data_IF_964812110064
#
_entry.id   IF_964812110064
#
_cell.length_a   1.000
_cell.length_b   1.000
_cell.length_c   1.000
_cell.angle_alpha   90.00
_cell.angle_beta   90.00
_cell.angle_gamma   90.00
#
_symmetry.space_group_name_H-M   'P 1'
#
loop_
_entity.id
_entity.type
_entity.pdbx_description
1 polymer ?
#
# COMPACT_ATOMS: atom_id res chain seq x y z
N UNK A 1 30.58 18.04 0.49
CA UNK A 1 28.94 18.61 0.21
C UNK A 1 28.17 17.93 0.32
N UNK A 2 27.57 16.70 1.30
CA UNK A 2 27.11 15.84 1.14
C UNK A 2 26.00 16.07 0.86
N UNK A 3 24.93 15.79 -0.10
CA UNK A 3 23.67 15.76 0.16
C UNK A 3 23.04 14.61 0.61
N UNK A 4 22.84 14.60 1.93
CA UNK A 4 21.98 13.38 2.37
C UNK A 4 20.67 13.48 1.30
N UNK A 5 20.52 12.03 0.82
CA UNK A 5 19.55 11.69 0.25
C UNK A 5 18.24 11.91 1.67
N UNK A 6 17.30 12.45 0.63
CA UNK A 6 15.59 12.89 0.94
C UNK A 6 14.52 12.27 1.83
N UNK A 7 15.48 11.34 2.59
CA UNK A 7 14.72 10.16 3.06
C UNK A 7 13.75 10.47 4.15
N UNK A 8 13.54 11.45 4.63
CA UNK A 8 12.51 11.75 5.86
C UNK A 8 11.63 12.66 4.88
N UNK A 9 12.05 13.03 3.75
CA UNK A 9 10.35 13.58 2.90
C UNK A 9 10.26 12.42 2.41
N UNK A 10 10.18 11.60 1.79
CA UNK A 10 9.91 10.19 1.62
C UNK A 10 8.50 9.52 2.87
N UNK A 11 9.11 9.40 3.73
CA UNK A 11 8.33 8.76 4.94
C UNK A 11 7.44 9.82 5.25
N UNK A 12 7.19 11.02 5.07
CA UNK A 12 6.27 12.32 5.94
C UNK A 12 4.88 11.78 4.63
N UNK A 13 5.64 12.01 3.05
CA UNK A 13 4.55 11.81 2.50
C UNK A 13 3.74 10.73 1.69
N UNK A 14 4.43 9.59 2.36
CA UNK A 14 3.55 8.40 2.62
C UNK A 14 2.77 8.58 3.59
N UNK A 15 3.55 8.74 4.58
CA UNK A 15 1.97 9.40 5.83
C UNK A 15 1.22 9.89 5.26
N UNK A 16 1.16 11.08 4.56
CA UNK A 16 -0.18 11.72 4.10
C UNK A 16 -0.86 11.12 3.01
N UNK A 17 -0.23 10.25 2.20
CA UNK A 17 -0.68 9.25 1.60
C UNK A 17 -1.57 8.86 2.03
N UNK A 18 -1.58 8.19 3.45
CA UNK A 18 -2.16 6.49 4.44
C UNK A 18 -3.03 7.47 5.39
N UNK A 19 -2.82 8.91 5.39
CA UNK A 19 -3.66 9.94 6.35
C UNK A 19 -4.66 10.24 5.35
N UNK A 20 -4.51 10.09 4.12
CA UNK A 20 -5.46 10.47 2.94
C UNK A 20 -6.46 9.48 3.23
N UNK A 21 -5.71 7.87 2.92
CA UNK A 21 -6.87 6.82 2.88
C UNK A 21 -7.59 6.74 3.93
N UNK A 22 -7.12 7.21 5.25
CA UNK A 22 -7.22 6.84 6.67
C UNK A 22 -8.57 7.90 6.95
N UNK A 23 -8.41 9.33 6.02
CA UNK A 23 -9.73 10.49 6.30
C UNK A 23 -10.07 10.18 4.58
N UNK A 24 -9.86 8.68 4.07
CA UNK A 24 -11.06 8.83 2.86
C UNK A 24 -12.33 7.53 4.00
N UNK A 25 -11.37 6.37 5.02
CA UNK A 25 -12.75 6.64 5.78
C UNK A 25 -12.91 7.33 7.32
N UNK A 26 -12.41 7.90 7.42
CA UNK A 26 -12.15 9.16 8.35
C UNK A 26 -12.65 10.88 8.28
N UNK A 27 -13.27 10.84 6.91
CA UNK A 27 -13.55 12.37 6.74
C UNK A 27 -15.30 12.27 6.29
N UNK A 28 -15.33 11.67 7.17
CA UNK A 28 -17.22 11.10 7.61
C UNK A 28 -17.05 10.63 9.00
N UNK A 29 -16.09 10.85 9.55
CA UNK A 29 -16.07 10.77 11.15
C UNK A 29 -16.23 8.75 11.49
N UNK A 30 -16.27 8.17 10.30
CA UNK A 30 -16.11 6.70 10.31
C UNK A 30 -14.55 6.00 11.13
N UNK A 31 -14.52 6.17 12.30
CA UNK A 31 -13.72 5.17 13.28
C UNK A 31 -14.43 3.60 12.87
N UNK A 32 -14.04 3.04 12.58
CA UNK A 32 -14.23 1.26 12.21
C UNK A 32 -14.77 1.09 13.78
N UNK A 33 -15.85 0.75 14.51
CA UNK A 33 -16.02 0.58 15.50
C UNK A 33 -15.47 -0.47 15.97
N UNK A 34 -15.95 -1.28 15.36
CA UNK A 34 -15.71 -2.48 15.50
C UNK A 34 -14.28 -3.16 15.73
N UNK A 35 -13.39 -2.35 15.18
CA UNK A 35 -11.76 -2.71 15.30
C UNK A 35 -11.11 -2.54 16.37
N UNK A 36 -12.02 -1.15 17.47
CA UNK A 36 -11.36 -0.83 18.58
C UNK A 36 -12.28 -2.32 19.50
N UNK A 37 -13.48 -2.83 19.33
CA UNK A 37 -13.92 -3.55 20.69
C UNK A 37 -13.34 -4.98 20.44
N UNK A 38 -12.60 -5.18 19.36
CA UNK A 38 -11.93 -6.79 19.28
C UNK A 38 -10.48 -6.77 20.45
N UNK A 39 -10.05 -5.34 21.08
CA UNK A 39 -9.13 -5.40 20.99
C UNK A 39 -8.97 -5.03 22.47
N UNK A 40 -9.18 -5.30 23.61
CA UNK A 40 -8.85 -5.62 24.75
C UNK A 40 -8.14 -7.01 25.00
N UNK A 41 -6.82 -6.32 25.24
CA UNK A 41 -5.70 -7.30 26.31
C UNK A 41 -5.85 -8.52 26.38
N UNK A 42 -4.50 -8.94 26.14
CA UNK A 42 -3.89 -10.55 27.32
C UNK A 42 -5.26 -11.91 27.19
N UNK A 43 -6.52 -10.95 27.43
CA UNK A 43 -7.22 -12.11 27.65
C UNK A 43 -8.44 -12.85 26.17
N UNK A 44 -7.93 -11.77 25.41
CA UNK A 44 -8.73 -12.19 24.15
C UNK A 44 -7.61 -13.14 23.15
N UNK A 45 -6.10 -13.34 23.43
CA UNK A 45 -5.31 -14.17 22.93
C UNK A 45 -5.51 -14.95 22.92
N UNK A 46 -5.73 -15.50 24.12
CA UNK A 46 -5.49 -17.12 24.84
C UNK A 46 -7.11 -17.54 24.38
N UNK A 47 -8.58 -16.89 24.13
CA UNK A 47 -9.82 -17.11 23.88
C UNK A 47 -9.70 -17.27 22.32
N UNK A 48 -8.99 -16.49 21.30
CA UNK A 48 -8.85 -16.44 20.35
C UNK A 48 -8.67 -17.71 19.59
N UNK A 49 -6.98 -17.80 20.54
CA UNK A 49 -5.84 -19.52 20.54
C UNK A 49 -7.27 -20.68 20.31
N UNK A 50 -8.12 -20.37 21.63
CA UNK A 50 -8.92 -22.17 21.59
C UNK A 50 -9.97 -21.95 20.40
N UNK A 51 -10.33 -20.85 20.20
CA UNK A 51 -11.28 -20.54 19.13
C UNK A 51 -10.52 -21.27 17.67
N UNK A 52 -9.27 -20.60 17.39
CA UNK A 52 -8.36 -21.14 15.98
C UNK A 52 -8.57 -22.54 16.44
N UNK A 53 -7.67 -23.21 17.44
CA UNK A 53 -7.77 -24.88 17.86
C UNK A 53 -9.08 -25.00 17.37
N UNK A 54 -10.45 -25.19 17.71
CA UNK A 54 -12.03 -25.41 17.43
C UNK A 54 -11.70 -24.95 16.15
N UNK A 55 -11.48 -24.09 15.20
CA UNK A 55 -11.44 -24.49 14.10
C UNK A 55 -9.96 -25.12 12.87
N UNK A 56 -9.40 -25.75 13.43
CA UNK A 56 -8.73 -26.24 13.19
C UNK A 56 -7.28 -24.94 12.53
N UNK A 57 -7.10 -24.32 12.64
CA UNK A 57 -6.35 -23.10 12.08
C UNK A 57 -5.06 -22.82 12.52
N UNK A 58 -4.66 -22.10 12.09
CA UNK A 58 -3.26 -21.55 12.80
C UNK A 58 -3.22 -20.16 13.49
N UNK A 59 -2.61 -20.27 14.43
CA UNK A 59 -2.24 -19.45 15.87
C UNK A 59 -1.99 -18.06 15.38
N UNK A 60 -3.10 -17.04 14.76
CA UNK A 60 -2.69 -15.91 14.60
C UNK A 60 -2.98 -14.82 14.95
N UNK A 61 -1.96 -13.93 15.65
CA UNK A 61 -2.56 -12.88 16.77
C UNK A 61 -3.20 -11.60 15.62
N UNK A 62 -4.23 -10.76 16.32
CA UNK A 62 -4.69 -9.28 15.82
C UNK A 62 -3.20 -8.42 15.94
N UNK A 63 -3.41 -8.10 14.83
CA UNK A 63 -2.07 -6.85 14.18
C UNK A 63 -3.13 -5.32 14.59
N UNK A 64 -2.41 -4.39 15.23
CA UNK A 64 -2.68 -3.80 15.69
C UNK A 64 -2.69 -2.49 14.54
N UNK A 65 -3.10 -1.32 13.98
CA UNK A 65 -3.15 -0.13 13.35
C UNK A 65 -2.05 -0.01 13.83
N UNK A 66 -0.82 0.72 13.58
CA UNK A 66 0.57 1.72 14.27
C UNK A 66 0.36 2.88 13.81
N UNK A 67 0.56 4.45 13.60
CA UNK A 67 0.27 5.02 13.55
C UNK A 67 1.81 5.61 12.71
N UNK A 68 2.39 5.22 13.31
CA UNK A 68 3.71 5.25 12.63
C UNK A 68 4.83 4.63 12.01
N UNK A 69 4.32 3.24 11.92
CA UNK A 69 3.99 2.37 10.71
C UNK A 69 3.15 2.62 9.95
N UNK A 70 3.95 2.95 7.99
CA UNK A 70 2.75 3.19 7.37
C UNK A 70 2.35 1.86 6.35
N UNK A 71 2.96 0.85 6.90
CA UNK A 71 2.47 -0.27 6.27
C UNK A 71 1.47 -1.08 7.26
N UNK A 72 0.93 -0.78 8.40
CA UNK A 72 0.36 -1.48 9.54
C UNK A 72 -1.05 -1.66 9.15
N UNK A 73 -1.75 -0.88 8.73
CA UNK A 73 -3.42 -0.79 8.35
C UNK A 73 -3.10 -1.91 7.39
N UNK A 74 -2.48 -1.86 6.32
CA UNK A 74 -2.71 -3.02 5.38
C UNK A 74 -2.50 -4.71 6.08
N UNK A 75 -1.33 -4.51 6.95
CA UNK A 75 -1.17 -6.18 8.12
C UNK A 75 -1.75 -6.11 8.28
N UNK A 76 -2.63 -5.21 9.20
CA UNK A 76 -4.00 -5.38 9.82
C UNK A 76 -5.03 -5.65 9.19
N UNK A 77 -6.07 -5.42 8.61
CA UNK A 77 -6.62 -5.80 6.94
C UNK A 77 -6.29 -6.78 6.42
N UNK A 78 -5.19 -7.39 6.10
CA UNK A 78 -4.78 -8.82 5.45
C UNK A 78 -4.92 -9.79 6.52
N UNK A 79 -4.51 -9.54 7.88
CA UNK A 79 -4.83 -10.41 9.06
C UNK A 79 -5.86 -10.45 9.81
N UNK A 80 -7.04 -9.82 9.84
CA UNK A 80 -8.12 -9.82 9.83
C UNK A 80 -9.03 -10.45 8.99
N UNK A 81 -8.78 -9.91 7.53
CA UNK A 81 -9.16 -11.15 6.63
C UNK A 81 -8.67 -12.73 6.86
N UNK A 82 -7.57 -12.77 6.98
CA UNK A 82 -7.07 -14.08 7.32
C UNK A 82 -7.73 -15.15 8.15
N UNK A 83 -7.99 -14.35 9.53
CA UNK A 83 -8.75 -14.66 10.47
C UNK A 83 -10.00 -14.39 11.01
N UNK A 84 -10.90 -14.07 9.72
CA UNK A 84 -12.20 -13.76 9.80
C UNK A 84 -12.94 -14.42 10.62
N UNK A 85 -12.78 -16.21 10.27
CA UNK A 85 -13.85 -17.25 10.85
C UNK A 85 -14.00 -16.90 12.25
N UNK A 86 -12.33 -17.18 13.00
CA UNK A 86 -12.42 -17.06 13.94
C UNK A 86 -12.59 -15.66 14.74
N UNK A 87 -12.44 -14.46 14.07
CA UNK A 87 -12.94 -13.45 15.12
C UNK A 87 -14.40 -13.02 14.92
N UNK A 88 -15.33 -13.47 14.20
CA UNK A 88 -16.99 -13.91 13.82
C UNK A 88 -17.24 -14.50 15.01
N UNK A 89 -16.69 -15.85 15.48
CA UNK A 89 -17.36 -16.87 16.32
C UNK A 89 -16.33 -15.91 17.90
N UNK A 90 -15.33 -15.20 17.79
CA UNK A 90 -15.24 -14.58 19.08
C UNK A 90 -15.66 -13.45 19.75
N UNK A 91 -16.19 -12.65 18.51
CA UNK A 91 -17.53 -11.76 18.59
C UNK A 91 -18.92 -12.28 19.10
N UNK A 92 -18.95 -13.65 18.54
CA UNK A 92 -20.51 -14.00 19.22
C UNK A 92 -20.41 -14.19 20.83
N UNK A 93 -19.22 -15.09 20.88
CA UNK A 93 -18.83 -15.90 22.14
C UNK A 93 -18.67 -14.67 22.93
N UNK A 94 -18.46 -13.57 22.72
CA UNK A 94 -18.87 -12.24 24.20
C UNK A 94 -18.62 -11.76 23.36
N UNK A 95 -20.52 -11.27 22.87
CA UNK A 95 -22.02 -10.91 22.73
C UNK A 95 -21.23 -9.10 22.09
N UNK A 96 -19.81 -9.17 21.60
CA UNK A 96 -19.53 -7.67 20.80
C UNK A 96 -20.57 -8.10 19.37
N UNK A 97 -20.65 -6.94 18.84
CA UNK A 97 -20.94 -6.48 17.68
C UNK A 97 -20.31 -7.02 16.51
N UNK A 98 -20.96 -7.93 15.56
CA UNK A 98 -20.35 -8.76 14.58
C UNK A 98 -19.50 -7.21 13.29
N UNK A 99 -18.52 -7.94 12.58
CA UNK A 99 -18.56 -6.93 11.66
C UNK A 99 -19.60 -7.32 10.42
N UNK A 100 -20.19 -6.21 9.96
CA UNK A 100 -21.06 -6.40 8.75
C UNK A 100 -20.23 -6.55 7.57
N UNK A 101 -21.37 -7.20 6.50
CA UNK A 101 -20.60 -7.93 5.97
C UNK A 101 -20.34 -6.66 4.25
N UNK A 102 -20.60 -5.17 4.54
CA UNK A 102 -20.14 -4.12 3.83
C UNK A 102 -19.09 -3.78 4.27
N UNK A 103 -18.47 -3.68 5.77
CA UNK A 103 -17.09 -3.73 6.34
C UNK A 103 -16.03 -4.58 5.66
N UNK A 104 -16.30 -6.00 5.92
CA UNK A 104 -15.76 -6.69 5.20
C UNK A 104 -15.52 -6.66 3.78
N UNK A 105 -16.40 -6.12 3.12
CA UNK A 105 -16.30 -5.83 1.73
C UNK A 105 -15.53 -4.62 1.22
N UNK A 106 -15.37 -3.57 1.95
CA UNK A 106 -14.20 -2.53 2.56
C UNK A 106 -13.11 -3.09 2.82
N UNK A 107 -12.93 -4.00 3.42
CA UNK A 107 -11.38 -4.14 4.28
C UNK A 107 -10.96 -5.18 3.31
N UNK A 108 -11.68 -5.81 1.81
CA UNK A 108 -11.29 -6.79 0.86
C UNK A 108 -10.92 -6.18 -0.07
N UNK A 109 -11.63 -4.75 -0.46
CA UNK A 109 -11.15 -3.92 -1.24
C UNK A 109 -9.90 -2.88 -1.00
N UNK A 110 -9.82 -2.52 0.09
CA UNK A 110 -8.52 -2.01 0.88
C UNK A 110 -7.01 -2.72 0.57
N UNK A 111 -7.31 -4.27 1.04
CA UNK A 111 -6.22 -4.98 0.81
C UNK A 111 -6.12 -4.97 -0.61
N UNK A 112 -6.70 -5.17 -1.75
CA UNK A 112 -6.30 -5.34 -3.22
C UNK A 112 -5.87 -3.70 -3.78
N UNK A 113 -6.31 -2.74 -3.10
CA UNK A 113 -5.82 -1.21 -3.58
C UNK A 113 -3.94 -1.34 -2.78
N UNK A 114 -4.00 -1.67 -1.63
CA UNK A 114 -2.55 -1.26 -0.73
C UNK A 114 -2.03 -2.61 -0.94
N UNK A 115 -2.16 -4.20 -1.66
CA UNK A 115 -1.43 -4.86 -1.84
C UNK A 115 -0.11 -4.40 -2.57
N UNK A 116 -0.14 -3.75 -3.51
CA UNK A 116 0.98 -3.74 -5.07
C UNK A 116 1.64 -2.67 -4.31
N UNK A 117 1.06 -1.57 -3.09
CA UNK A 117 2.37 -0.70 -2.68
C UNK A 117 3.17 -1.41 -1.79
N UNK A 118 2.48 -2.13 -0.87
CA UNK A 118 3.40 -2.66 0.01
C UNK A 118 4.58 -3.76 -0.38
N UNK A 119 3.86 -4.58 -1.53
CA UNK A 119 4.94 -5.40 -2.47
C UNK A 119 6.33 -4.23 -3.11
N UNK A 120 5.71 -3.28 -3.81
CA UNK A 120 6.45 -2.83 -4.45
C UNK A 120 7.67 -1.73 -3.47
N UNK A 121 7.06 -1.83 -1.91
CA UNK A 121 7.60 -1.38 -0.70
C UNK A 121 8.58 -2.25 -0.27
N UNK A 122 8.52 -3.27 -0.64
CA UNK A 122 9.03 -4.60 -0.09
C UNK A 122 10.43 -4.83 -0.81
N UNK A 123 9.91 -4.88 -2.16
CA UNK A 123 11.07 -4.87 -3.31
C UNK A 123 12.17 -3.72 -3.50
N UNK A 124 11.71 -2.40 -3.24
CA UNK A 124 12.54 -1.43 -3.24
C UNK A 124 13.18 -1.34 -1.65
N UNK A 125 13.09 -1.48 -1.05
CA UNK A 125 13.11 -1.61 0.51
C UNK A 125 14.58 -2.69 0.73
N UNK A 126 14.36 -3.99 -0.73
CA UNK A 126 15.21 -4.86 0.09
C UNK A 126 17.06 -4.57 0.06
N UNK A 127 17.81 -5.05 0.06
CA UNK A 127 19.22 -4.86 -0.28
C UNK A 127 19.32 -5.36 -1.62
N UNK A 128 18.90 -6.03 -2.22
CA UNK A 128 19.18 -6.10 -3.76
C UNK A 128 18.26 -5.18 -4.73
N UNK A 129 17.60 -3.74 -3.66
CA UNK A 129 16.71 -2.91 -4.75
C UNK A 129 17.50 -2.30 -5.50
N UNK A 130 17.01 -2.25 -7.24
CA UNK A 130 17.76 -1.88 -7.97
C UNK A 130 17.56 -0.50 -8.49
N UNK A 131 17.90 0.44 -8.97
CA UNK A 131 17.71 1.91 -9.42
C UNK A 131 17.11 1.65 -10.74
N UNK A 132 17.23 0.48 -10.99
CA UNK A 132 16.49 0.59 -12.84
C UNK A 132 15.46 -0.02 -12.60
N UNK A 133 14.89 -0.26 -11.74
CA UNK A 133 13.17 -0.73 -10.96
C UNK A 133 12.43 -0.30 -10.78
N UNK A 134 12.48 1.14 -10.66
CA UNK A 134 11.73 2.13 -10.31
C UNK A 134 10.77 2.53 -10.49
N UNK A 135 11.12 3.34 -11.88
CA UNK A 135 10.51 3.84 -12.98
C UNK A 135 9.84 2.53 -13.44
N UNK A 136 9.87 1.18 -13.68
CA UNK A 136 8.76 0.29 -13.78
C UNK A 136 7.45 0.21 -12.79
N UNK A 137 7.68 -0.04 -11.65
CA UNK A 137 7.43 -0.20 -10.67
C UNK A 137 6.64 0.93 -10.24
N UNK A 138 6.52 2.57 -10.13
CA UNK A 138 6.33 3.63 -10.05
C UNK A 138 5.04 3.50 -11.41
N UNK A 139 5.40 3.28 -12.28
CA UNK A 139 4.31 3.12 -13.79
C UNK A 139 3.33 1.92 -13.40
N UNK A 140 3.92 0.99 -13.33
CA UNK A 140 3.14 0.05 -12.95
C UNK A 140 1.91 0.12 -11.77
N UNK A 141 2.15 0.94 -10.37
CA UNK A 141 1.48 1.48 -9.36
C UNK A 141 0.13 2.51 -9.87
N UNK A 142 0.61 3.18 -10.79
CA UNK A 142 -0.01 4.06 -11.32
C UNK A 142 -1.30 3.60 -12.24
N UNK A 143 -0.87 2.43 -13.28
CA UNK A 143 -1.66 1.72 -13.84
C UNK A 143 -2.88 1.29 -13.06
N UNK A 144 -1.75 0.20 -11.74
CA UNK A 144 -3.01 -0.70 -10.94
C UNK A 144 -4.15 0.07 -10.18
N UNK A 145 -3.83 1.62 -10.04
CA UNK A 145 -4.73 2.42 -9.57
C UNK A 145 -5.99 3.38 -10.40
N UNK A 146 -5.47 3.58 -12.09
CA UNK A 146 -6.29 3.66 -12.87
C UNK A 146 -7.53 2.50 -13.15
N UNK A 147 -7.02 1.13 -13.60
CA UNK A 147 -7.75 0.07 -13.77
C UNK A 147 -8.54 0.05 -11.93
N UNK A 148 -8.21 0.11 -11.21
CA UNK A 148 -8.98 0.20 -9.95
C UNK A 148 -10.24 1.26 -10.14
N UNK A 149 -9.82 2.49 -10.39
CA UNK A 149 -11.09 3.46 -11.07
C UNK A 149 -11.81 3.79 -11.92
N UNK A 150 -11.76 2.78 -13.11
CA UNK A 150 -12.05 2.50 -14.19
C UNK A 150 -13.13 1.25 -13.60
N UNK A 151 -12.95 0.37 -12.96
CA UNK A 151 -13.76 -0.94 -12.71
C UNK A 151 -14.41 -0.72 -11.29
N UNK A 152 -14.09 0.25 -10.41
CA UNK A 152 -15.02 0.78 -9.38
C UNK A 152 -16.52 1.48 -9.69
N UNK A 153 -17.66 1.38 -9.05
CA UNK A 153 -18.60 2.10 -9.70
C UNK A 153 -18.65 3.68 -8.41
N UNK A 154 -18.89 4.62 -9.36
CA UNK A 154 -19.70 5.98 -8.65
C UNK A 154 -19.60 6.05 -6.93
N UNK A 155 -20.18 4.82 -6.35
CA UNK A 155 -20.31 5.17 -4.80
C UNK A 155 -19.92 3.99 -4.17
N UNK A 156 -18.27 3.67 -4.80
CA UNK A 156 -17.43 2.91 -4.22
C UNK A 156 -17.12 3.33 -2.93
N UNK A 157 -17.26 2.92 -1.67
CA UNK A 157 -16.74 3.34 -0.18
C UNK A 157 -15.60 3.69 -0.51
N UNK A 158 -14.61 3.03 -0.81
CA UNK A 158 -13.02 4.14 -1.23
C UNK A 158 -12.78 4.51 -2.51
N UNK A 159 -13.47 4.52 -2.93
CA UNK A 159 -13.30 5.59 -4.41
C UNK A 159 -12.40 7.18 -3.74
N UNK A 160 -12.83 7.49 -2.89
CA UNK A 160 -11.92 8.72 -2.68
C UNK A 160 -10.24 8.47 -2.12
N UNK A 161 -10.30 7.56 -1.69
CA UNK A 161 -9.42 7.26 -0.72
C UNK A 161 -8.09 6.92 -2.13
N UNK A 162 -8.64 6.46 -3.29
CA UNK A 162 -8.09 5.35 -4.58
C UNK A 162 -7.12 6.91 -5.21
N UNK A 163 -8.43 7.68 -5.71
CA UNK A 163 -8.52 9.42 -5.90
C UNK A 163 -6.70 9.83 -5.00
N UNK A 164 -7.20 9.83 -4.06
CA UNK A 164 -6.19 10.56 -3.00
C UNK A 164 -4.64 9.67 -3.51
N UNK A 165 -4.86 8.41 -3.40
CA UNK A 165 -3.46 7.94 -3.46
C UNK A 165 -3.04 8.27 -5.02
N UNK A 166 -3.72 8.33 -6.10
CA UNK A 166 -3.55 8.73 -7.67
C UNK A 166 -3.15 10.14 -7.63
N UNK A 167 -3.51 10.87 -6.86
CA UNK A 167 -3.20 12.60 -6.66
C UNK A 167 -1.89 12.35 -6.18
N UNK A 168 -1.09 12.09 -5.30
CA UNK A 168 0.13 11.84 -4.16
C UNK A 168 1.05 10.91 -4.81
N UNK A 169 0.65 9.63 -5.78
CA UNK A 169 1.11 8.97 -6.51
C UNK A 169 2.04 9.93 -7.66
N UNK A 170 0.90 10.69 -8.49
CA UNK A 170 1.74 11.41 -9.56
C UNK A 170 2.36 12.45 -9.02
N UNK A 171 1.85 13.29 -8.34
CA UNK A 171 2.84 14.77 -7.27
C UNK A 171 4.12 14.23 -7.12
N UNK A 172 4.34 13.04 -6.26
CA UNK A 172 5.37 12.74 -5.68
C UNK A 172 6.88 12.45 -6.64
N UNK A 173 6.06 11.82 -7.91
CA UNK A 173 6.78 10.89 -8.79
C UNK A 173 6.94 11.68 -9.76
N UNK A 174 6.14 12.82 -10.06
CA UNK A 174 6.19 13.54 -11.32
C UNK A 174 7.96 13.85 -11.89
N UNK A 175 8.39 14.23 -11.06
CA UNK A 175 9.66 14.46 -11.69
C UNK A 175 11.14 13.26 -12.02
N UNK A 176 10.15 12.05 -12.26
CA UNK A 176 10.83 10.67 -12.14
C UNK A 176 12.07 10.34 -13.48
N UNK A 177 10.86 11.01 -14.43
CA UNK A 177 11.08 11.56 -16.17
C UNK A 177 11.97 11.94 -16.44
N UNK A 178 12.35 13.24 -15.21
CA UNK A 178 13.24 14.22 -15.69
C UNK A 178 15.03 13.84 -14.59
N UNK A 179 14.84 12.94 -14.14
CA UNK A 179 15.92 12.29 -13.15
C UNK A 179 17.24 11.32 -13.92
N UNK A 180 17.86 12.31 -14.27
CA UNK A 180 18.88 11.30 -15.16
C UNK A 180 19.66 10.02 -14.61
N UNK A 181 19.44 9.85 -13.21
CA UNK A 181 19.84 8.42 -12.64
C UNK A 181 19.07 7.56 -12.95
N UNK A 182 17.34 8.17 -12.32
CA UNK A 182 16.71 7.15 -12.89
C UNK A 182 16.29 6.60 -14.01
N UNK A 183 16.35 7.39 -14.90
CA UNK A 183 16.22 7.28 -16.42
C UNK A 183 17.05 6.46 -17.28
N UNK A 184 18.36 6.77 -17.07
CA UNK A 184 19.31 6.72 -17.62
C UNK A 184 19.70 4.57 -17.17
N UNK A 185 19.39 4.31 -15.42
CA UNK A 185 19.69 3.04 -15.40
C UNK A 185 18.81 1.98 -15.55
N UNK A 186 17.07 2.98 -15.69
CA UNK A 186 16.18 2.05 -16.75
C UNK A 186 16.38 1.59 -17.54
N UNK A 187 17.07 2.60 -18.40
CA UNK A 187 17.28 2.30 -19.67
C UNK A 187 18.50 1.37 -20.18
N UNK A 188 19.45 1.48 -19.28
CA UNK A 188 20.99 0.53 -19.64
C UNK A 188 19.79 -0.85 -18.46
N UNK A 189 19.23 -1.18 -18.24
CA UNK A 189 18.24 -2.74 -17.89
C UNK A 189 18.10 -2.79 -18.93
N UNK A 190 18.09 -4.27 -19.52
CA UNK A 190 18.04 -4.96 -20.76
C UNK A 190 16.42 -5.21 -20.29
N UNK A 191 16.05 -5.82 -19.07
CA UNK A 191 14.58 -6.24 -19.46
C UNK A 191 13.52 -5.20 -19.45
N UNK A 192 14.10 -3.82 -19.59
CA UNK A 192 13.42 -2.48 -19.60
C UNK A 192 13.95 -1.34 -20.56
N UNK A 193 14.58 -1.59 -21.50
CA UNK A 193 15.62 -0.47 -22.34
C UNK A 193 14.21 0.39 -23.34
N UNK A 194 13.14 -0.30 -23.77
CA UNK A 194 12.00 0.19 -24.75
C UNK A 194 10.83 -0.29 -24.15
N UNK A 195 10.20 -0.35 -23.06
CA UNK A 195 9.02 -0.97 -22.35
C UNK A 195 8.28 0.43 -21.55
N UNK A 196 9.58 1.24 -21.24
CA UNK A 196 8.78 2.64 -20.00
C UNK A 196 8.58 3.90 -20.53
N UNK A 197 9.73 3.96 -21.58
CA UNK A 197 10.10 5.54 -22.53
C UNK A 197 9.42 5.66 -24.06
N UNK A 198 9.26 6.54 -23.90
CA UNK A 198 8.48 7.48 -25.41
C UNK A 198 9.81 7.64 -26.55
N UNK A 199 9.67 7.13 -27.53
CA UNK A 199 10.77 8.01 -28.47
C UNK A 199 11.54 8.58 -28.10
N UNK A 200 10.51 9.85 -27.91
CA UNK A 200 11.39 11.01 -27.59
C UNK A 200 12.28 10.98 -26.20
N UNK A 201 12.02 10.26 -25.62
CA UNK A 201 12.57 10.20 -24.37
C UNK A 201 13.75 9.50 -24.22
N UNK A 202 13.80 8.32 -24.87
CA UNK A 202 14.70 7.30 -25.38
C UNK A 202 16.10 8.04 -26.04
N UNK A 203 15.71 8.93 -27.08
CA UNK A 203 16.65 9.90 -27.58
C UNK A 203 17.07 10.52 -26.96
N UNK A 204 16.38 11.54 -25.65
CA UNK A 204 17.16 12.06 -24.74
C UNK A 204 18.31 11.57 -23.73
N UNK A 205 17.85 10.34 -23.50
CA UNK A 205 18.41 9.48 -22.64
C UNK A 205 19.42 8.89 -23.05
N UNK A 206 19.70 9.01 -24.45
CA UNK A 206 21.33 8.71 -25.39
C UNK A 206 21.78 9.75 -25.54
N UNK A 207 21.47 11.05 -25.44
CA UNK A 207 22.08 12.35 -25.90
C UNK A 207 22.75 12.69 -24.53
N UNK A 208 22.27 12.30 -23.44
CA UNK A 208 22.66 12.60 -21.75
C UNK A 208 24.04 11.17 -21.38
N UNK A 209 23.94 10.77 -22.00
CA UNK A 209 24.64 8.72 -21.39
C UNK A 209 26.13 9.42 -22.48
N UNK A 210 25.48 10.33 -23.97
CA UNK A 210 27.31 10.20 -24.61
C UNK A 210 27.50 11.59 -23.67
N UNK A 211 26.94 12.31 -23.49
CA UNK A 211 27.57 13.82 -22.77
C UNK A 211 28.47 12.98 -21.52
N UNK A 212 28.22 11.97 -20.52
CA UNK A 212 28.76 11.55 -19.83
C UNK A 212 30.37 10.89 -19.86
N UNK A 213 30.58 10.39 -20.66
CA UNK A 213 31.42 9.42 -22.02
C UNK A 213 32.68 10.99 -22.65
N UNK A 214 31.97 11.69 -23.10
CA UNK A 214 33.13 12.30 -23.56
C UNK A 214 33.36 13.65 -23.23
#
# INVERSE_FOLDING_TARGET
MDGYLNSSLEEKTIYDIYRACRLCGAGAGYKMPIMQNVVHLDSSEKQLQSIQDRLNQPHLKVFQDCVTRWNSTFYMFERFSKIKDALSLYMNDNEIDSVLPEEWKMIESFIQLLGPFEEATRELSSSSALISSVIPIIQMLEKKVDDYLTRSQEFDPIRQAVMTLKNELSTKFSSLGENNLFTIATYLDPRYKHKFFTPVTEEKIKDDILKMII
#
